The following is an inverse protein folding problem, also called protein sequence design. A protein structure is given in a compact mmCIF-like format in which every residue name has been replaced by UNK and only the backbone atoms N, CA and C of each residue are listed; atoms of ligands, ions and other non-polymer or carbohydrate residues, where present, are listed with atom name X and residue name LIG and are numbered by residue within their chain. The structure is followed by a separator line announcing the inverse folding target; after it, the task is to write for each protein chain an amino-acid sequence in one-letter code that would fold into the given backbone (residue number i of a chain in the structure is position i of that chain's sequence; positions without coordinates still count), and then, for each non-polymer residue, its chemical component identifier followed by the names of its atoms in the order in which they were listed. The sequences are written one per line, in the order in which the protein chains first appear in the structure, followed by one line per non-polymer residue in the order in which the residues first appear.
data_IF_276634015456
#
_entry.id   IF_276634015456
#
_cell.length_a   1.000
_cell.length_b   1.000
_cell.length_c   1.000
_cell.angle_alpha   90.00
_cell.angle_beta   90.00
_cell.angle_gamma   90.00
#
_symmetry.space_group_name_H-M   'P 1'
#
loop_
_entity.id
_entity.type
_entity.pdbx_description
1 polymer ?
#
# COMPACT_ATOMS: atom_id res chain seq x y z
N UNK A 1 -3.01 -8.91 -25.74
CA UNK A 1 -3.68 -9.64 -24.57
C UNK A 1 -5.36 -9.17 -24.32
N UNK A 2 -6.18 -10.27 -23.99
CA UNK A 2 -7.67 -9.30 -23.50
C UNK A 2 -7.76 -9.96 -21.86
N UNK A 3 -6.81 -8.61 -21.04
CA UNK A 3 -6.71 -8.32 -19.64
C UNK A 3 -7.76 -7.95 -18.99
N UNK A 4 -8.10 -8.24 -18.06
CA UNK A 4 -9.08 -7.53 -17.01
C UNK A 4 -8.13 -6.14 -16.35
N UNK A 5 -7.50 -6.76 -15.43
CA UNK A 5 -6.41 -5.58 -15.02
C UNK A 5 -4.71 -6.27 -15.33
N UNK A 6 -4.05 -4.93 -15.61
CA UNK A 6 -2.51 -5.20 -14.77
C UNK A 6 -2.38 -5.35 -13.58
N UNK A 7 -1.17 -6.09 -12.76
CA UNK A 7 -1.02 -6.00 -11.51
C UNK A 7 0.67 -5.88 -11.16
N UNK A 8 0.95 -5.13 -10.23
CA UNK A 8 2.09 -4.98 -10.24
C UNK A 8 2.68 -4.46 -8.34
N UNK A 9 3.31 -5.19 -7.69
CA UNK A 9 3.78 -3.89 -6.56
C UNK A 9 3.89 -2.82 -6.35
N UNK A 10 3.46 -2.08 -5.65
CA UNK A 10 3.30 -0.95 -5.59
C UNK A 10 4.42 0.16 -5.33
N UNK A 11 5.72 -0.22 -4.97
CA UNK A 11 6.76 0.50 -5.12
C UNK A 11 7.39 1.20 -6.23
N UNK A 12 7.80 2.22 -6.31
CA UNK A 12 8.35 2.65 -7.31
C UNK A 12 7.52 3.17 -8.34
N UNK A 13 7.44 3.43 -9.57
CA UNK A 13 6.67 4.12 -10.47
C UNK A 13 5.30 3.86 -11.00
N UNK A 14 4.60 2.95 -10.12
CA UNK A 14 3.28 1.50 -10.26
C UNK A 14 2.28 2.54 -10.86
N UNK A 15 1.76 4.08 -10.05
CA UNK A 15 1.29 4.90 -9.90
C UNK A 15 1.26 5.93 -11.71
N UNK A 16 2.41 6.08 -12.15
CA UNK A 16 2.61 6.88 -12.99
C UNK A 16 1.93 6.48 -14.71
N UNK A 17 2.24 5.50 -15.00
CA UNK A 17 1.53 5.21 -16.31
C UNK A 17 0.21 5.36 -16.15
N UNK A 18 -0.75 4.61 -14.81
CA UNK A 18 -2.47 5.38 -15.25
C UNK A 18 -2.63 6.22 -14.71
N UNK A 19 -1.73 7.32 -13.98
CA UNK A 19 -2.22 8.91 -14.44
C UNK A 19 -1.98 9.39 -15.08
N UNK A 20 -0.70 8.93 -15.99
CA UNK A 20 -0.95 9.39 -17.50
C UNK A 20 -1.77 9.61 -18.77
N UNK A 21 -2.14 7.92 -17.93
CA UNK A 21 -3.54 7.33 -19.33
C UNK A 21 -4.72 7.91 -18.77
N UNK A 22 -5.23 8.69 -17.71
CA UNK A 22 -6.26 8.01 -16.92
C UNK A 22 -7.27 7.29 -16.27
N UNK A 23 -6.30 6.01 -16.17
CA UNK A 23 -6.74 4.73 -15.72
C UNK A 23 -6.74 4.72 -14.17
N UNK A 24 -8.00 3.65 -13.77
CA UNK A 24 -7.98 3.32 -12.33
C UNK A 24 -6.96 2.82 -11.77
N UNK A 25 -6.19 2.57 -10.78
CA UNK A 25 -5.44 2.02 -10.35
C UNK A 25 -6.47 2.01 -8.69
N UNK A 26 -5.97 0.97 -7.96
CA UNK A 26 -5.98 0.02 -6.53
C UNK A 26 -5.52 0.19 -6.04
N UNK A 27 -4.58 -0.21 -4.44
CA UNK A 27 -3.88 -0.62 -4.32
C UNK A 27 -4.28 -1.83 -2.54
N UNK A 28 -3.64 -2.49 -2.43
CA UNK A 28 -4.19 -3.04 -1.47
C UNK A 28 -2.94 -3.99 -0.62
N UNK A 29 -2.76 -4.18 0.49
CA UNK A 29 -2.13 -4.67 1.30
C UNK A 29 -1.44 -6.25 0.55
N UNK A 30 -0.05 -6.32 0.73
CA UNK A 30 0.36 -7.76 -0.31
C UNK A 30 1.23 -8.18 1.17
N UNK A 31 1.46 -7.55 2.40
CA UNK A 31 1.71 -8.38 3.27
C UNK A 31 2.93 -7.13 4.11
N UNK A 32 4.06 -7.87 4.45
CA UNK A 32 5.31 -7.25 5.61
C UNK A 32 6.27 -7.49 5.19
N UNK A 33 7.61 -6.81 4.56
CA UNK A 33 8.81 -7.30 4.84
C UNK A 33 9.24 -8.10 6.27
N UNK A 34 10.03 -9.10 6.07
CA UNK A 34 10.68 -9.91 7.13
C UNK A 34 11.34 -9.25 8.07
N UNK A 35 11.23 -9.57 9.46
CA UNK A 35 11.66 -9.12 10.60
C UNK A 35 13.03 -9.18 10.29
N UNK A 36 13.85 -10.09 9.78
CA UNK A 36 15.12 -9.77 9.84
C UNK A 36 15.80 -8.80 8.33
N UNK A 37 14.79 -7.96 8.16
CA UNK A 37 15.20 -7.19 6.61
C UNK A 37 16.09 -6.29 7.43
N UNK A 38 17.40 -5.68 7.10
CA UNK A 38 18.46 -4.79 7.04
C UNK A 38 17.85 -3.74 6.60
N UNK A 39 17.68 -2.53 7.52
CA UNK A 39 17.42 -0.86 7.08
C UNK A 39 19.34 -0.71 6.70
N UNK A 40 18.61 -0.65 5.05
CA UNK A 40 20.22 0.18 4.59
C UNK A 40 19.79 1.70 4.46
N UNK A 41 20.47 2.44 5.52
CA UNK A 41 20.58 3.75 5.53
C UNK A 41 22.19 3.85 4.85
N UNK A 42 22.55 4.40 3.70
CA UNK A 42 23.34 4.99 3.24
C UNK A 42 23.42 6.33 3.19
N UNK A 43 24.45 6.52 4.09
CA UNK A 43 25.08 8.30 4.37
C UNK A 43 24.63 8.97 3.13
N UNK A 44 24.16 8.80 1.49
CA UNK A 44 24.31 9.49 0.84
C UNK A 44 22.75 8.76 -0.59
N UNK A 45 22.02 7.76 0.30
CA UNK A 45 20.97 7.30 -0.43
C UNK A 45 20.23 7.29 0.68
N UNK A 46 20.18 7.60 1.65
CA UNK A 46 18.89 7.85 2.60
C UNK A 46 18.43 9.00 2.56
N UNK A 47 16.99 8.44 1.99
CA UNK A 47 16.10 9.30 2.87
C UNK A 47 15.80 9.02 4.18
N UNK A 48 16.35 10.08 4.17
CA UNK A 48 16.17 10.54 5.83
C UNK A 48 14.83 10.81 5.99
N UNK A 49 14.03 10.67 5.07
CA UNK A 49 12.36 10.93 5.14
C UNK A 49 11.95 9.57 6.10
N UNK A 50 11.17 9.67 7.05
CA UNK A 50 10.26 8.91 7.44
C UNK A 50 9.64 8.59 6.50
N UNK A 51 8.76 7.21 6.70
CA UNK A 51 9.18 6.23 7.29
C UNK A 51 10.59 5.25 6.53
N UNK A 52 11.19 4.75 7.20
CA UNK A 52 12.79 4.32 6.87
C UNK A 52 12.47 3.26 5.55
N UNK A 53 12.89 2.74 4.80
CA UNK A 53 12.97 2.05 4.17
C UNK A 53 13.94 1.70 3.37
N UNK A 54 14.21 0.08 3.17
CA UNK A 54 13.85 -1.12 3.98
C UNK A 54 13.80 -1.25 5.29
N UNK A 55 12.69 -1.52 6.04
CA UNK A 55 12.70 -2.02 7.06
C UNK A 55 11.87 -3.16 7.62
N UNK A 56 12.39 -3.88 9.05
CA UNK A 56 11.65 -5.00 9.52
C UNK A 56 9.67 -4.66 9.43
N UNK A 57 9.18 -5.65 9.28
CA UNK A 57 7.70 -5.41 9.10
C UNK A 57 7.01 -3.95 8.42
N UNK A 58 8.10 -3.98 7.49
CA UNK A 58 7.52 -2.51 6.67
C UNK A 58 6.42 -3.12 5.48
N UNK A 59 4.94 -2.45 5.73
CA UNK A 59 3.97 -2.84 5.03
C UNK A 59 4.40 -2.45 3.67
N UNK A 60 4.01 -3.08 2.62
CA UNK A 60 3.77 -2.98 1.26
C UNK A 60 2.43 -3.31 0.73
N UNK A 61 2.60 -2.91 -1.02
CA UNK A 61 0.94 -3.18 -1.70
C UNK A 61 1.11 -3.78 -3.20
N UNK A 62 0.06 -3.88 -3.00
CA UNK A 62 0.04 -4.56 -4.41
C UNK A 62 -1.02 -3.44 -5.40
N UNK A 63 -0.93 -3.50 -6.21
CA UNK A 63 -1.26 -2.33 -7.26
C UNK A 63 -1.84 -2.84 -7.98
N UNK A 64 -3.53 -3.15 -8.52
CA UNK A 64 -4.29 -2.98 -9.38
C UNK A 64 -4.43 -1.76 -10.29
N UNK A 65 -4.52 -2.63 -11.78
CA UNK A 65 -4.71 -1.18 -13.00
C UNK A 65 -5.10 -1.09 -14.03
N UNK A 66 -6.90 -1.24 -13.96
CA UNK A 66 -7.44 -1.65 -14.37
C UNK A 66 -8.06 -0.38 -16.20
N UNK A 67 -8.31 -0.63 -17.24
CA UNK A 67 -8.40 0.68 -18.25
C UNK A 67 -10.10 1.72 -17.29
N UNK A 68 -9.65 2.68 -18.46
CA UNK A 68 -10.89 3.84 -18.48
C UNK A 68 -12.45 3.46 -18.26
N UNK A 69 -13.19 4.19 -16.75
CA UNK A 69 -14.44 3.32 -15.94
C UNK A 69 -14.21 2.17 -15.88
N UNK A 70 -13.53 1.21 -15.57
CA UNK A 70 -13.40 -0.33 -14.75
C UNK A 70 -13.66 -0.44 -13.22
N UNK A 71 -13.98 0.77 -12.94
CA UNK A 71 -13.68 0.90 -11.42
C UNK A 71 -14.56 -0.02 -10.70
N UNK A 72 -15.83 -0.12 -10.98
CA UNK A 72 -16.47 -1.39 -10.47
C UNK A 72 -15.82 -3.01 -10.64
N UNK A 73 -15.28 -3.31 -11.71
CA UNK A 73 -14.76 -4.70 -11.77
C UNK A 73 -13.19 -4.72 -10.80
N UNK A 74 -12.95 -3.65 -10.66
CA UNK A 74 -11.26 -3.21 -10.00
C UNK A 74 -11.47 -3.36 -8.77
N UNK A 75 -12.65 -2.54 -8.09
CA UNK A 75 -13.13 -2.71 -6.92
C UNK A 75 -13.44 -3.92 -6.21
N UNK A 76 -14.01 -4.92 -7.15
CA UNK A 76 -14.69 -6.52 -7.20
C UNK A 76 -12.89 -7.32 -6.95
N UNK A 77 -12.01 -6.81 -7.84
CA UNK A 77 -10.90 -7.85 -7.76
C UNK A 77 -10.09 -7.51 -6.62
N UNK A 78 -9.93 -5.81 -6.56
CA UNK A 78 -8.86 -6.02 -4.97
C UNK A 78 -9.72 -6.47 -3.98
N UNK A 79 -11.08 -6.02 -3.55
CA UNK A 79 -12.20 -6.49 -2.69
C UNK A 79 -11.28 -8.60 -2.77
N UNK A 80 -11.65 -9.28 -3.42
CA UNK A 80 -11.62 -10.56 -3.17
C UNK A 80 -10.44 -11.23 -3.14
N UNK A 81 -9.13 -10.42 -3.47
CA UNK A 81 -7.78 -10.29 -2.78
C UNK A 81 -7.94 -10.04 -1.45
N UNK A 82 -8.00 -8.88 -1.14
CA UNK A 82 -8.12 -8.92 0.06
C UNK A 82 -8.38 -9.74 1.13
N UNK A 83 -10.31 -10.03 0.81
CA UNK A 83 -10.86 -11.03 1.44
C UNK A 83 -10.55 -12.14 1.75
N UNK A 84 -9.30 -13.00 0.48
CA UNK A 84 -8.76 -14.16 0.75
C UNK A 84 -7.47 -14.33 1.17
N UNK A 85 -6.76 -12.80 1.41
CA UNK A 85 -5.83 -12.92 1.50
C UNK A 85 -5.26 -12.39 3.01
N UNK A 86 -6.03 -11.60 4.06
CA UNK A 86 -6.58 -10.93 4.85
C UNK A 86 -4.83 -10.62 5.77
N UNK A 87 -4.39 -9.68 4.55
CA UNK A 87 -2.79 -9.29 4.77
C UNK A 87 -2.98 -8.49 5.83
N UNK A 88 -3.65 -7.45 5.66
CA UNK A 88 -3.71 -6.12 6.65
C UNK A 88 -3.67 -6.88 7.92
N UNK A 89 -4.21 -8.14 8.35
CA UNK A 89 -4.45 -8.81 10.04
C UNK A 89 -3.05 -9.06 10.56
N UNK A 90 -2.17 -9.27 9.47
CA UNK A 90 -0.81 -10.36 10.02
C UNK A 90 0.01 -9.72 10.43
N UNK A 91 -0.05 -8.24 10.53
CA UNK A 91 0.88 -7.92 11.47
C UNK A 91 0.68 -6.10 11.37
N UNK A 92 1.00 -5.81 12.76
CA UNK A 92 0.94 -4.71 13.58
C UNK A 92 1.83 -3.45 13.20
N UNK A 93 1.51 -1.84 13.11
CA UNK A 93 2.10 -1.02 13.03
C UNK A 93 3.20 -1.02 14.14
N UNK A 94 4.34 -0.28 13.60
CA UNK A 94 5.43 -0.54 14.94
C UNK A 94 5.52 0.43 15.32
N UNK A 95 5.43 0.43 16.62
CA UNK A 95 5.20 1.29 18.05
C UNK A 95 4.85 3.15 17.79
N UNK A 96 5.83 3.51 17.39
CA UNK A 96 5.91 4.61 16.68
C UNK A 96 5.18 5.17 15.67
N UNK A 97 4.36 4.24 14.76
CA UNK A 97 3.24 4.16 13.90
C UNK A 97 1.79 4.14 14.26
N UNK A 98 1.79 2.96 15.84
CA UNK A 98 0.77 3.48 16.33
C UNK A 98 -0.32 4.50 16.64
N UNK A 99 -1.52 5.05 15.94
CA UNK A 99 -2.19 5.65 16.07
C UNK A 99 -2.70 5.80 17.64
N UNK A 100 -2.31 7.25 18.25
CA UNK A 100 -2.54 7.35 19.89
C UNK A 100 -4.18 8.22 20.02
N UNK A 101 -4.21 8.53 18.71
CA UNK A 101 -5.28 9.18 19.37
C UNK A 101 -6.48 8.89 17.98
N UNK A 102 -7.20 9.17 18.47
CA UNK A 102 -8.77 9.14 17.25
C UNK A 102 -9.65 10.75 17.05
N UNK A 103 -10.44 10.32 16.10
CA UNK A 103 -10.99 11.66 15.17
C UNK A 103 -11.93 12.59 16.72
N UNK A 104 -12.76 11.51 17.77
CA UNK A 104 -13.42 11.58 18.47
C UNK A 104 -12.23 12.59 20.01
N UNK A 105 -11.29 12.13 19.89
CA UNK A 105 -10.65 12.84 20.82
C UNK A 105 -10.28 14.56 20.51
N UNK A 106 -10.28 14.73 19.12
CA UNK A 106 -9.84 15.94 18.87
C UNK A 106 -11.47 17.04 18.51
N UNK A 107 -12.25 16.49 18.29
CA UNK A 107 -13.16 16.91 18.07
C UNK A 107 -14.18 17.11 19.27
N UNK A 108 -14.83 18.38 19.29
CA UNK A 108 -15.98 18.95 20.34
C UNK A 108 -16.64 18.03 20.37
N UNK A 109 -17.11 17.47 21.64
CA UNK A 109 -18.56 16.43 21.89
C UNK A 109 -19.52 17.57 21.53
N UNK A 110 -20.42 17.06 20.50
CA UNK A 110 -21.81 17.74 20.29
C UNK A 110 -22.95 17.33 21.02
#
# INVERSE_FOLDING_TARGET
YNLDALIAPTEGFTSSPPGIAGYPIITVPLGFLPNDTKVTTNENTASQKLPIWPAPNFPFGLSFIGTAYSEAKLIELAYSYEQATQHKRRGMPFEAAMPKTQLTDIICPK
#
